data_IF_452010296587
#
_entry.id   IF_452010296587
#
_cell.length_a   1.000
_cell.length_b   1.000
_cell.length_c   1.000
_cell.angle_alpha   90.00
_cell.angle_beta   90.00
_cell.angle_gamma   90.00
#
_symmetry.space_group_name_H-M   'P 1'
#
loop_
_entity.id
_entity.type
_entity.pdbx_description
1 polymer ?
#
# COMPACT_ATOMS: atom_id res chain seq x y z
N UNK A 1 40.48 23.67 28.92
CA UNK A 1 39.53 22.62 28.86
C UNK A 1 37.98 22.05 28.95
N UNK A 2 37.52 23.32 28.57
CA UNK A 2 35.48 23.33 28.68
C UNK A 2 35.18 23.29 27.00
N UNK A 3 35.56 24.10 25.84
CA UNK A 3 35.01 24.05 24.94
C UNK A 3 35.25 22.86 24.35
N UNK A 4 36.03 22.28 24.23
CA UNK A 4 36.02 21.36 23.55
C UNK A 4 35.29 20.11 24.02
N UNK A 5 34.55 19.72 25.08
CA UNK A 5 33.54 19.12 25.98
C UNK A 5 32.32 19.28 25.23
N UNK A 6 31.69 21.15 25.16
CA UNK A 6 30.73 21.52 24.46
C UNK A 6 30.46 21.13 23.55
N UNK A 7 31.21 21.49 22.67
CA UNK A 7 31.32 20.59 21.26
C UNK A 7 31.43 19.31 20.75
N UNK A 8 32.08 18.46 21.74
CA UNK A 8 31.60 17.20 21.39
C UNK A 8 30.51 16.96 21.55
N UNK A 9 29.89 17.12 23.05
CA UNK A 9 28.23 17.27 23.43
C UNK A 9 27.17 18.06 22.60
N UNK A 10 27.31 19.21 21.65
CA UNK A 10 26.98 19.13 20.58
C UNK A 10 26.54 18.84 19.37
N UNK A 11 27.75 18.18 19.43
CA UNK A 11 27.72 16.95 18.43
C UNK A 11 26.93 15.61 18.86
N UNK A 12 27.64 15.27 20.00
CA UNK A 12 26.49 13.87 20.27
C UNK A 12 25.04 14.33 20.20
N UNK A 13 24.33 15.34 20.73
CA UNK A 13 23.12 16.21 21.12
C UNK A 13 22.77 16.41 19.32
N UNK A 14 23.49 16.74 18.24
CA UNK A 14 22.52 16.47 16.51
C UNK A 14 22.49 15.25 16.69
N UNK A 15 23.62 14.10 16.63
CA UNK A 15 23.59 12.83 16.85
C UNK A 15 22.45 12.24 16.76
N UNK A 16 22.10 12.32 18.44
CA UNK A 16 21.32 11.73 19.20
C UNK A 16 19.88 12.64 18.29
N UNK A 17 19.59 13.08 18.41
CA UNK A 17 18.54 14.15 17.09
C UNK A 17 17.99 13.16 16.18
N UNK A 18 19.16 13.18 15.30
CA UNK A 18 19.07 12.40 13.85
C UNK A 18 18.59 10.77 14.03
N UNK A 19 18.99 10.55 15.08
CA UNK A 19 18.43 9.03 15.32
C UNK A 19 17.66 9.08 15.83
N UNK A 20 16.62 9.69 16.78
CA UNK A 20 15.46 9.34 17.80
C UNK A 20 14.82 10.07 16.34
N UNK A 21 14.95 11.18 15.00
CA UNK A 21 14.45 11.22 13.84
C UNK A 21 13.99 9.66 13.29
N UNK A 22 14.92 8.80 13.09
CA UNK A 22 14.71 8.21 12.07
C UNK A 22 14.28 7.06 13.07
N UNK A 23 14.15 7.09 14.40
CA UNK A 23 13.41 5.98 15.08
C UNK A 23 11.82 6.37 14.86
N UNK A 24 11.51 7.59 15.05
CA UNK A 24 10.39 8.36 14.77
C UNK A 24 9.11 7.82 13.72
N UNK A 25 10.57 7.94 12.45
CA UNK A 25 9.95 7.54 11.11
C UNK A 25 9.56 6.30 11.00
N UNK A 26 10.58 5.13 11.82
CA UNK A 26 10.94 3.74 11.31
C UNK A 26 9.19 3.63 12.16
N UNK A 27 9.14 4.21 13.33
CA UNK A 27 7.84 3.62 14.22
C UNK A 27 6.38 4.48 13.26
N UNK A 28 6.53 5.67 12.98
CA UNK A 28 5.28 5.84 11.79
C UNK A 28 5.03 5.13 10.71
N UNK A 29 6.27 4.56 10.13
CA UNK A 29 5.85 3.34 9.03
C UNK A 29 5.95 2.11 9.51
N UNK A 30 6.07 1.77 11.04
CA UNK A 30 5.33 0.34 11.27
C UNK A 30 3.88 0.40 11.85
N UNK A 31 3.57 1.82 12.21
CA UNK A 31 2.28 1.76 12.34
C UNK A 31 1.71 2.13 11.32
N UNK A 32 2.02 2.69 10.12
CA UNK A 32 1.12 2.46 8.71
C UNK A 32 0.77 0.58 8.34
N UNK A 33 1.77 0.11 8.35
CA UNK A 33 1.87 -0.92 7.79
C UNK A 33 1.15 -2.03 8.60
N UNK A 34 0.66 -1.70 10.09
CA UNK A 34 0.40 -2.32 10.92
C UNK A 34 -1.21 -1.82 10.93
N UNK A 35 -1.78 -0.81 10.16
CA UNK A 35 -3.09 -0.35 10.06
C UNK A 35 -3.48 -1.20 9.42
N UNK A 36 -4.75 -2.01 9.95
CA UNK A 36 -5.51 -2.60 8.88
C UNK A 36 -6.54 -1.78 8.13
N UNK A 37 -7.12 -0.30 8.40
CA UNK A 37 -7.52 0.16 7.62
C UNK A 37 -6.58 0.64 6.07
N UNK A 38 -5.30 1.17 6.35
CA UNK A 38 -4.56 1.53 5.18
C UNK A 38 -4.05 0.61 4.43
N UNK A 39 -4.05 -0.96 5.02
CA UNK A 39 -3.39 -2.37 4.29
C UNK A 39 -5.04 -2.74 3.20
N UNK A 40 -6.13 -2.44 3.89
CA UNK A 40 -7.01 -2.33 2.95
C UNK A 40 -7.37 -1.91 1.41
N UNK A 41 -7.04 -0.36 2.00
CA UNK A 41 -7.69 0.76 0.86
C UNK A 41 -6.34 0.53 -0.20
N UNK A 42 -4.36 0.35 0.61
CA UNK A 42 -3.49 -0.32 -0.90
C UNK A 42 -3.98 -1.74 -1.32
N UNK A 43 -4.38 -2.46 -0.50
CA UNK A 43 -4.80 -3.51 -1.32
C UNK A 43 -5.91 -3.19 -2.61
N UNK A 44 -6.57 -2.91 -2.36
CA UNK A 44 -7.71 -2.58 -3.36
C UNK A 44 -7.29 -1.50 -4.56
N UNK A 45 -6.33 -0.78 -4.32
CA UNK A 45 -5.17 -0.14 -5.03
C UNK A 45 -4.75 -0.89 -6.04
N UNK A 46 -3.97 -1.75 -5.34
CA UNK A 46 -2.83 -2.27 -6.21
C UNK A 46 -4.04 -3.30 -7.09
N UNK A 47 -4.77 -4.18 -6.71
CA UNK A 47 -6.13 -5.05 -7.36
C UNK A 47 -6.62 -4.37 -8.62
N UNK A 48 -7.25 -2.85 -8.13
CA UNK A 48 -7.98 -2.31 -9.22
C UNK A 48 -6.34 -1.90 -10.71
N UNK A 49 -5.53 -1.93 -9.91
CA UNK A 49 -4.05 -1.77 -11.45
C UNK A 49 -4.16 -2.91 -12.17
N UNK A 50 -4.20 -4.36 -11.30
CA UNK A 50 -4.00 -5.69 -12.07
C UNK A 50 -5.25 -5.81 -12.90
N UNK A 51 -6.06 -5.45 -12.55
CA UNK A 51 -7.97 -5.39 -12.95
C UNK A 51 -7.53 -4.74 -14.85
N UNK A 52 -7.27 -3.04 -14.27
CA UNK A 52 -7.00 -2.13 -15.63
C UNK A 52 -5.72 -2.62 -16.21
N UNK A 53 -5.03 -3.65 -15.86
CA UNK A 53 -4.24 -4.34 -17.18
C UNK A 53 -4.72 -5.53 -17.90
N UNK A 54 -5.15 -6.35 -16.88
CA UNK A 54 -6.25 -7.28 -18.03
C UNK A 54 -7.45 -6.96 -18.76
N UNK A 55 -8.06 -5.84 -18.34
CA UNK A 55 -8.74 -5.01 -18.95
C UNK A 55 -8.25 -4.69 -20.20
N UNK A 56 -7.25 -3.99 -20.29
CA UNK A 56 -6.78 -2.91 -21.64
C UNK A 56 -5.64 -3.69 -22.21
N UNK A 57 -5.29 -4.92 -21.84
CA UNK A 57 -3.94 -5.29 -22.57
C UNK A 57 -3.24 -6.75 -22.13
N UNK A 58 -3.91 -7.37 -21.46
CA UNK A 58 -3.41 -8.80 -21.19
C UNK A 58 -4.32 -9.89 -22.38
N UNK A 59 -5.66 -9.42 -22.19
CA UNK A 59 -6.63 -10.16 -22.37
C UNK A 59 -6.91 -9.39 -24.38
N UNK A 60 -6.50 -8.31 -24.63
CA UNK A 60 -6.36 -7.72 -26.34
C UNK A 60 -4.83 -8.62 -26.62
N UNK A 61 -4.55 -8.51 -26.13
CA UNK A 61 -2.60 -9.11 -26.97
C UNK A 61 -2.75 -10.70 -26.94
N UNK A 62 -3.75 -11.02 -25.73
CA UNK A 62 -3.97 -13.04 -26.20
C UNK A 62 -5.03 -12.79 -27.45
N UNK A 63 -6.50 -12.03 -27.88
CA UNK A 63 -6.63 -11.90 -28.82
C UNK A 63 -6.13 -11.86 -30.24
N UNK A 64 -5.76 -10.71 -30.10
CA UNK A 64 -4.80 -10.40 -30.89
C UNK A 64 -3.58 -11.40 -31.79
N UNK A 65 -3.04 -12.28 -30.89
CA UNK A 65 -2.19 -13.66 -30.99
C UNK A 65 -3.18 -14.20 -31.55
N UNK A 66 -4.57 -14.67 -30.97
CA UNK A 66 -5.20 -15.75 -31.63
C UNK A 66 -4.91 -16.67 -30.05
N UNK A 67 -4.47 -16.61 -29.32
CA UNK A 67 -4.40 -17.44 -27.80
C UNK A 67 -5.86 -17.71 -27.24
N UNK A 68 -6.81 -18.25 -27.81
CA UNK A 68 -7.75 -18.42 -27.15
C UNK A 68 -8.10 -18.84 -25.88
N UNK A 69 -7.16 -19.70 -25.37
CA UNK A 69 -7.21 -20.48 -23.72
C UNK A 69 -6.81 -19.01 -22.98
N UNK A 70 -5.15 -18.55 -22.94
CA UNK A 70 -5.16 -17.28 -22.46
C UNK A 70 -5.72 -16.01 -22.19
N UNK A 71 -6.80 -15.91 -23.12
CA UNK A 71 -7.80 -15.14 -23.06
C UNK A 71 -9.10 -15.88 -22.03
N UNK A 72 -9.41 -16.65 -22.43
CA UNK A 72 -10.10 -17.18 -21.29
C UNK A 72 -9.78 -17.17 -19.98
N UNK A 73 -8.40 -17.34 -19.57
CA UNK A 73 -7.59 -17.24 -18.33
C UNK A 73 -7.73 -15.83 -17.63
N UNK A 74 -7.76 -15.47 -18.77
CA UNK A 74 -7.36 -13.56 -18.62
C UNK A 74 -8.75 -13.32 -17.80
N UNK A 75 -9.64 -13.47 -18.80
CA UNK A 75 -10.73 -12.94 -18.38
C UNK A 75 -11.79 -13.87 -17.16
N UNK A 76 -11.34 -14.69 -16.55
CA UNK A 76 -11.47 -15.65 -15.19
C UNK A 76 -11.14 -14.97 -14.01
N UNK A 77 -9.85 -14.72 -14.61
CA UNK A 77 -8.97 -13.90 -13.27
C UNK A 77 -9.51 -12.75 -12.77
N UNK A 78 -9.80 -12.11 -14.26
CA UNK A 78 -10.55 -10.37 -14.06
C UNK A 78 -12.06 -10.47 -13.27
N UNK A 79 -13.10 -11.43 -13.38
CA UNK A 79 -13.85 -11.73 -12.87
C UNK A 79 -13.84 -11.89 -11.41
N UNK A 80 -12.71 -13.03 -10.99
CA UNK A 80 -12.84 -13.09 -9.81
C UNK A 80 -12.08 -11.97 -8.74
N UNK A 81 -11.22 -11.42 -9.10
CA UNK A 81 -10.38 -9.99 -8.84
C UNK A 81 -11.26 -8.76 -8.76
N UNK A 82 -12.58 -9.00 -9.49
CA UNK A 82 -13.42 -7.82 -9.42
C UNK A 82 -14.22 -8.31 -8.41
N UNK A 83 -15.04 -9.62 -8.11
CA UNK A 83 -15.69 -9.97 -7.30
C UNK A 83 -15.10 -9.53 -6.06
N UNK A 84 -13.70 -9.84 -5.84
CA UNK A 84 -13.01 -9.27 -4.41
C UNK A 84 -12.61 -7.75 -3.84
N UNK A 85 -12.58 -6.85 -5.14
CA UNK A 85 -12.60 -6.24 -5.08
C UNK A 85 -13.85 -5.36 -4.13
N UNK A 86 -15.00 -5.45 -4.66
CA UNK A 86 -15.94 -5.29 -4.90
C UNK A 86 -16.66 -5.48 -3.13
N UNK A 87 -15.93 -6.59 -2.83
CA UNK A 87 -15.67 -7.08 -1.13
C UNK A 87 -15.52 -6.42 -0.53
N UNK A 88 -13.79 -5.78 -0.78
CA UNK A 88 -13.00 -4.94 0.16
C UNK A 88 -13.60 -3.36 -0.41
N UNK A 89 -14.25 -2.95 -1.24
CA UNK A 89 -15.18 -1.73 -1.14
C UNK A 89 -15.78 -1.74 -0.66
N UNK A 90 -16.89 -2.26 -0.02
CA UNK A 90 -17.71 -2.38 0.74
C UNK A 90 -17.26 -2.19 2.48
N UNK A 91 -16.16 -3.52 2.42
CA UNK A 91 -15.67 -3.45 3.84
C UNK A 91 -14.96 -2.14 4.63
N UNK A 92 -14.24 -1.07 3.13
CA UNK A 92 -13.65 -0.05 3.66
C UNK A 92 -14.93 0.87 3.79
N UNK A 93 -16.15 0.97 3.39
CA UNK A 93 -16.96 2.13 3.25
C UNK A 93 -17.82 1.70 4.99
N UNK A 94 -17.72 0.34 5.06
CA UNK A 94 -18.56 0.04 6.32
C UNK A 94 -17.33 0.67 7.59
N UNK A 95 -16.59 0.59 7.30
CA UNK A 95 -15.45 1.39 8.35
C UNK A 95 -15.71 2.67 8.28
N UNK A 96 -15.89 3.23 7.66
CA UNK A 96 -16.34 4.84 7.16
C UNK A 96 -17.45 5.04 8.03
N UNK A 97 -18.51 4.49 7.83
CA UNK A 97 -19.80 4.59 8.43
C UNK A 97 -19.53 4.49 10.97
N UNK A 98 -18.71 3.63 10.37
CA UNK A 98 -18.46 3.38 12.27
C UNK A 98 -17.83 4.26 12.59
N UNK A 99 -16.72 5.00 12.02
CA UNK A 99 -15.89 6.01 12.83
C UNK A 99 -17.03 7.55 12.63
N UNK A 100 -18.29 7.41 12.06
CA UNK A 100 -18.97 8.26 12.11
C UNK A 100 -20.29 9.13 13.63
N UNK A 101 -20.24 7.58 14.49
CA UNK A 101 -20.48 7.05 15.78
C UNK A 101 -20.27 7.17 16.59
N UNK A 102 -18.79 7.09 16.43
CA UNK A 102 -18.15 7.71 17.85
C UNK A 102 -17.39 9.26 18.12
#
# INVERSE_FOLDING_TARGET
MNELKKHKNRKLLKHGTIYQYYLLKIKEVNKMLNDCNYNKVRLLYDLSKIVGFLKRHAKEDANKEGHKLCYAMYKEIEEDLEKHIEKLRIAIEGLSKESKFN
#
